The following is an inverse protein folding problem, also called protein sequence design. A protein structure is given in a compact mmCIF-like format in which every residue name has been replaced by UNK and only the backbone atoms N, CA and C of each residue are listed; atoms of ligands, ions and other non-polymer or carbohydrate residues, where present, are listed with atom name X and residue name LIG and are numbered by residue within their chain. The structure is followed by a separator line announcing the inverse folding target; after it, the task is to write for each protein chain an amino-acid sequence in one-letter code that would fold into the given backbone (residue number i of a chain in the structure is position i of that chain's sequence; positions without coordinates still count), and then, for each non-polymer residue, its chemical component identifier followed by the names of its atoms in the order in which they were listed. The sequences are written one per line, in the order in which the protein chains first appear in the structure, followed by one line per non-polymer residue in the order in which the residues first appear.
data_IF_650126471669
#
_entry.id   IF_650126471669
#
_cell.length_a   1.000
_cell.length_b   1.000
_cell.length_c   1.000
_cell.angle_alpha   90.00
_cell.angle_beta   90.00
_cell.angle_gamma   90.00
#
_symmetry.space_group_name_H-M   'P 1'
#
loop_
_entity.id
_entity.type
_entity.pdbx_description
1 polymer ?
#
# COMPACT_ATOMS: atom_id res chain seq x y z
N UNK A 1 19.44 12.70 27.40
CA UNK A 1 18.34 13.73 26.16
C UNK A 1 19.44 13.91 25.17
N UNK A 2 18.88 13.35 23.76
CA UNK A 2 19.67 13.77 22.89
C UNK A 2 18.25 13.59 21.88
N UNK A 3 17.51 14.44 20.86
CA UNK A 3 16.42 14.40 20.40
C UNK A 3 16.76 14.06 19.05
N UNK A 4 15.57 13.50 18.70
CA UNK A 4 15.66 12.80 17.15
C UNK A 4 14.35 13.21 17.02
N UNK A 5 14.01 14.63 16.71
CA UNK A 5 12.83 15.10 15.98
C UNK A 5 13.17 14.59 14.60
N UNK A 6 12.39 14.26 14.27
CA UNK A 6 11.74 13.57 12.08
C UNK A 6 10.88 14.36 12.52
N UNK A 7 10.50 15.52 12.44
CA UNK A 7 9.48 16.32 11.41
C UNK A 7 10.07 16.42 10.10
N UNK A 8 8.94 15.30 9.47
CA UNK A 8 8.40 15.44 7.92
C UNK A 8 7.65 15.04 7.50
N UNK A 9 6.84 16.07 6.99
CA UNK A 9 5.31 16.09 6.08
C UNK A 9 4.17 14.80 6.40
N UNK A 10 3.45 15.80 7.07
CA UNK A 10 2.32 15.97 6.78
C UNK A 10 1.65 15.92 5.24
N UNK A 11 0.84 14.12 4.68
CA UNK A 11 0.88 14.56 3.39
C UNK A 11 -0.74 15.25 3.24
N UNK A 12 -1.04 16.16 2.48
CA UNK A 12 -2.55 16.64 2.83
C UNK A 12 -2.94 15.94 1.44
N UNK A 13 -3.50 14.89 1.07
CA UNK A 13 -3.64 14.38 -0.07
C UNK A 13 -5.39 13.14 -0.04
N UNK A 14 -5.90 14.22 0.04
CA UNK A 14 -7.76 13.97 -0.20
C UNK A 14 -8.22 13.48 0.95
N UNK A 15 -9.19 14.02 1.51
CA UNK A 15 -10.46 13.04 2.33
C UNK A 15 -10.64 11.47 1.51
N UNK A 16 -10.98 10.82 2.08
CA UNK A 16 -12.46 10.34 3.46
C UNK A 16 -12.07 9.67 4.25
N UNK A 17 -11.98 9.85 5.48
CA UNK A 17 -13.04 8.87 6.52
C UNK A 17 -14.05 8.36 6.15
N UNK A 18 -13.89 7.33 5.01
CA UNK A 18 -14.97 6.98 5.50
C UNK A 18 -15.45 5.78 6.23
N UNK A 19 -16.54 5.75 7.40
CA UNK A 19 -16.76 5.23 8.42
C UNK A 19 -15.85 4.09 8.80
N UNK A 20 -14.85 4.26 10.34
CA UNK A 20 -14.05 3.88 10.41
C UNK A 20 -15.03 1.50 10.56
N UNK A 21 -16.50 2.36 10.91
CA UNK A 21 -17.25 0.76 10.31
C UNK A 21 -17.03 0.02 9.33
N UNK A 22 -17.23 0.75 8.32
CA UNK A 22 -17.39 0.01 6.72
C UNK A 22 -15.62 -0.35 6.37
N UNK A 23 -14.55 -0.08 7.13
CA UNK A 23 -13.33 -0.15 6.61
C UNK A 23 -13.11 -1.36 7.52
N UNK A 24 -13.95 -1.44 8.84
CA UNK A 24 -13.79 -3.17 9.66
C UNK A 24 -14.51 -4.24 8.60
N UNK A 25 -15.51 -4.09 8.12
CA UNK A 25 -16.43 -5.22 7.19
C UNK A 25 -15.90 -5.21 6.44
N UNK A 26 -14.93 -4.52 5.15
CA UNK A 26 -14.34 -4.79 4.12
C UNK A 26 -13.45 -5.31 4.71
N UNK A 27 -12.27 -5.05 5.04
CA UNK A 27 -11.13 -5.68 5.99
C UNK A 27 -11.50 -6.96 6.14
N UNK A 28 -12.52 -7.36 6.76
CA UNK A 28 -12.68 -8.71 7.15
C UNK A 28 -13.50 -9.86 5.89
N UNK A 29 -13.88 -9.18 5.03
CA UNK A 29 -14.03 -9.66 3.57
C UNK A 29 -12.77 -9.72 2.54
N UNK A 30 -11.66 -8.97 2.30
CA UNK A 30 -10.79 -9.06 2.07
C UNK A 30 -9.51 -10.04 2.74
N UNK A 31 -9.81 -10.05 3.84
CA UNK A 31 -8.76 -11.17 4.61
C UNK A 31 -9.67 -12.55 4.38
N UNK A 32 -10.81 -13.00 4.30
CA UNK A 32 -11.48 -14.28 3.92
C UNK A 32 -11.55 -14.27 2.65
N UNK A 33 -11.08 -13.25 1.66
CA UNK A 33 -11.00 -13.66 0.47
C UNK A 33 -9.53 -14.19 0.31
N UNK A 34 -8.75 -13.63 0.69
CA UNK A 34 -7.39 -13.86 0.74
C UNK A 34 -6.95 -15.19 1.78
N UNK A 35 -7.75 -15.46 2.64
CA UNK A 35 -7.62 -16.95 2.83
C UNK A 35 -8.47 -17.89 1.92
N UNK A 36 -8.92 -17.70 1.77
CA UNK A 36 -9.89 -18.58 0.00
C UNK A 36 -8.59 -18.59 -0.74
N UNK A 37 -8.58 -17.93 -1.30
CA UNK A 37 -7.27 -17.49 -2.28
C UNK A 37 -6.24 -16.52 -1.65
N UNK A 38 -5.16 -17.17 -1.55
CA UNK A 38 -3.81 -16.84 -1.04
C UNK A 38 -2.72 -15.77 -2.35
N UNK A 39 -3.48 -16.15 -3.20
CA UNK A 39 -2.78 -15.74 -4.98
C UNK A 39 -4.02 -14.53 -5.29
N UNK A 40 -5.07 -14.04 -5.19
CA UNK A 40 -5.95 -13.32 -5.03
C UNK A 40 -5.59 -11.76 -5.49
N UNK A 41 -4.72 -11.19 -6.45
CA UNK A 41 -4.13 -10.11 -6.88
C UNK A 41 -4.71 -9.34 -6.22
N UNK A 42 -6.31 -9.09 -6.65
CA UNK A 42 -7.11 -7.92 -6.03
C UNK A 42 -7.19 -7.85 -4.73
N UNK A 43 -7.64 -8.78 -4.52
CA UNK A 43 -7.74 -8.75 -2.64
C UNK A 43 -6.74 -8.28 -2.14
N UNK A 44 -5.60 -8.76 -2.66
CA UNK A 44 -4.59 -7.83 -1.85
C UNK A 44 -4.27 -6.87 -2.44
N UNK A 45 -4.67 -6.34 -3.30
CA UNK A 45 -4.16 -4.87 -3.40
C UNK A 45 -5.23 -3.80 -2.51
N UNK A 46 -6.53 -4.49 -2.64
CA UNK A 46 -7.34 -3.21 -1.90
C UNK A 46 -7.00 -3.75 -0.37
N UNK A 47 -6.42 -5.00 -0.02
CA UNK A 47 -6.58 -5.04 1.97
C UNK A 47 -5.00 -3.84 1.86
N UNK A 48 -4.36 -3.78 0.91
CA UNK A 48 -3.19 -3.60 1.05
C UNK A 48 -3.24 -1.38 0.98
N UNK A 49 -4.02 -0.98 0.18
CA UNK A 49 -4.63 -0.17 0.25
C UNK A 49 -5.51 0.85 1.66
N UNK A 50 -6.36 -0.35 1.93
CA UNK A 50 -6.89 -0.41 2.86
C UNK A 50 -5.92 -0.20 3.81
N UNK A 51 -4.74 -0.49 3.96
CA UNK A 51 -4.06 -0.55 5.49
C UNK A 51 -3.45 0.46 5.28
N UNK A 52 -2.59 1.35 3.77
CA UNK A 52 -2.01 2.23 3.76
C UNK A 52 -3.10 3.45 4.42
N UNK A 53 -4.40 3.50 4.22
CA UNK A 53 -5.33 4.26 4.62
C UNK A 53 -5.19 4.57 6.37
N UNK A 54 -5.26 3.31 6.69
CA UNK A 54 -4.84 2.90 8.45
C UNK A 54 -4.23 3.64 9.22
N UNK A 55 -2.57 3.95 7.88
CA UNK A 55 -0.99 3.98 8.76
C UNK A 55 -0.29 2.67 8.90
N UNK A 56 -1.00 1.24 8.56
CA UNK A 56 -0.40 0.24 8.24
C UNK A 56 0.38 0.23 7.07
N UNK A 57 1.60 1.19 6.63
CA UNK A 57 2.13 1.27 5.16
C UNK A 57 2.98 -0.02 5.57
N UNK A 58 3.31 -0.72 6.67
CA UNK A 58 4.35 -1.70 6.70
C UNK A 58 3.94 -3.20 6.04
N UNK A 59 2.34 -3.37 6.36
CA UNK A 59 1.71 -4.21 6.42
C UNK A 59 1.45 -4.07 4.85
N UNK A 60 1.08 -3.11 4.55
CA UNK A 60 0.66 -2.76 2.87
C UNK A 60 1.27 -3.31 1.90
N UNK A 61 3.08 -2.89 2.03
CA UNK A 61 4.25 -3.23 0.93
C UNK A 61 4.03 -5.09 1.37
N UNK A 62 3.66 -5.49 2.58
CA UNK A 62 3.83 -7.09 2.38
C UNK A 62 2.81 -7.43 1.11
N UNK A 63 1.84 -6.79 1.07
CA UNK A 63 0.61 -7.13 0.05
C UNK A 63 0.62 -6.76 -1.04
N UNK A 64 1.25 -5.64 -1.43
CA UNK A 64 1.69 -5.67 -2.59
C UNK A 64 2.55 -6.53 -2.76
N UNK A 65 3.96 -6.80 -2.46
CA UNK A 65 4.95 -7.29 -2.76
C UNK A 65 4.63 -8.95 -3.36
N UNK A 66 3.94 -9.89 -2.69
CA UNK A 66 2.74 -10.95 -2.46
C UNK A 66 2.42 -10.57 -4.05
N UNK A 67 1.90 -9.01 -4.23
CA UNK A 67 1.01 -9.08 -5.78
C UNK A 67 2.15 -8.88 -6.92
N UNK A 68 3.33 -8.24 -6.81
CA UNK A 68 4.30 -7.84 -7.42
C UNK A 68 5.14 -9.28 -8.07
N UNK A 69 5.31 -10.09 -7.14
CA UNK A 69 6.13 -11.27 -7.00
C UNK A 69 4.91 -12.59 -8.03
N UNK A 70 4.02 -12.52 -7.59
CA UNK A 70 2.88 -12.96 -9.11
C UNK A 70 2.97 -12.07 -9.91
N UNK A 71 2.07 -11.17 -10.19
CA UNK A 71 1.81 -10.86 -11.46
C UNK A 71 2.50 -9.07 -11.30
N UNK A 72 3.99 -8.94 -11.63
CA UNK A 72 4.87 -7.78 -12.08
C UNK A 72 4.19 -7.11 -12.82
N UNK A 73 3.62 -6.82 -13.45
CA UNK A 73 2.69 -5.96 -14.67
C UNK A 73 1.45 -5.81 -14.22
N UNK A 74 0.93 -6.25 -12.76
CA UNK A 74 -0.43 -5.88 -12.01
C UNK A 74 -0.50 -4.61 -12.26
N UNK A 75 -1.93 -4.20 -13.16
CA UNK A 75 -2.00 -2.39 -12.98
C UNK A 75 -1.57 -1.68 -11.38
N UNK A 76 -0.66 -0.50 -11.99
CA UNK A 76 -0.65 0.64 -11.31
C UNK A 76 -0.05 -0.30 -9.38
N UNK A 77 0.49 -1.45 -9.78
CA UNK A 77 1.22 -1.77 -8.18
C UNK A 77 2.10 -1.17 -8.09
N UNK A 78 3.30 -0.89 -8.62
CA UNK A 78 4.08 -0.26 -8.36
C UNK A 78 3.96 1.72 -8.08
N UNK A 79 3.09 1.81 -8.10
CA UNK A 79 2.49 3.45 -7.76
C UNK A 79 1.42 3.12 -6.18
N UNK A 80 1.48 1.82 -5.80
CA UNK A 80 0.74 1.66 -4.57
C UNK A 80 1.74 1.67 -3.77
N UNK A 81 2.73 0.78 -4.28
CA UNK A 81 4.43 0.12 -3.26
C UNK A 81 4.56 1.85 -3.10
N UNK A 82 4.98 2.65 -4.37
CA UNK A 82 6.12 3.47 -4.01
C UNK A 82 5.13 4.72 -2.75
N UNK A 83 3.99 4.86 -3.22
CA UNK A 83 2.86 5.20 -1.94
C UNK A 83 3.10 4.94 -0.50
N UNK A 84 3.51 3.73 -0.12
CA UNK A 84 3.62 2.94 0.74
C UNK A 84 5.08 3.15 1.65
N UNK A 85 5.99 3.39 0.52
CA UNK A 85 7.31 3.46 1.28
C UNK A 85 7.63 5.23 1.21
N UNK A 86 6.78 5.82 0.33
CA UNK A 86 6.26 6.98 0.97
C UNK A 86 5.82 7.31 2.36
N UNK A 87 4.75 6.53 2.74
CA UNK A 87 4.02 6.38 4.11
C UNK A 87 5.21 6.26 5.18
N UNK A 88 6.11 5.37 4.88
CA UNK A 88 7.27 5.01 6.08
C UNK A 88 8.28 5.78 5.79
N UNK A 89 8.38 6.96 5.05
CA UNK A 89 9.27 8.10 4.54
C UNK A 89 10.62 7.61 4.25
N UNK A 90 10.61 6.01 2.96
CA UNK A 90 11.38 5.65 2.42
C UNK A 90 11.13 6.30 1.39
N UNK A 91 11.78 7.89 0.77
CA UNK A 91 11.74 8.35 -0.78
C UNK A 91 12.60 7.48 -1.96
N UNK A 92 13.68 7.14 -1.02
CA UNK A 92 14.35 6.41 -2.03
C UNK A 92 13.53 5.07 -3.18
N UNK A 93 13.23 4.04 -1.72
CA UNK A 93 12.89 2.99 -2.44
C UNK A 93 10.95 3.30 -3.64
N UNK A 94 10.52 4.36 -2.61
CA UNK A 94 9.63 5.07 -3.92
C UNK A 94 9.57 5.76 -5.07
N UNK A 95 10.67 6.47 -5.12
CA UNK A 95 11.44 6.58 -6.46
C UNK A 95 11.70 5.25 -7.49
N UNK A 96 12.55 5.02 -6.99
CA UNK A 96 12.29 3.16 -7.64
C UNK A 96 11.40 2.60 -7.89
N UNK A 97 10.31 2.27 -7.28
CA UNK A 97 8.98 2.10 -7.56
C UNK A 97 8.33 2.57 -8.52
N UNK A 98 8.33 4.07 -8.68
CA UNK A 98 7.83 5.00 -9.39
C UNK A 98 8.00 5.08 -11.16
N UNK A 99 9.80 4.55 -11.07
CA UNK A 99 10.43 4.19 -12.26
C UNK A 99 10.12 3.25 -12.71
N UNK A 100 10.50 2.13 -12.02
CA UNK A 100 9.87 0.65 -12.40
C UNK A 100 8.45 0.74 -12.94
N UNK A 101 6.98 1.18 -12.24
CA UNK A 101 5.81 1.07 -12.95
C UNK A 101 5.85 2.32 -14.05
N UNK A 102 6.76 3.16 -14.12
CA UNK A 102 7.01 3.50 -15.69
C UNK A 102 7.18 2.78 -16.59
N UNK A 103 8.08 1.98 -16.57
CA UNK A 103 8.60 1.46 -17.16
C UNK A 103 8.44 0.57 -17.88
N UNK A 104 7.49 -0.56 -17.03
CA UNK A 104 6.25 -1.49 -17.10
C UNK A 104 5.30 -1.06 -18.63
N UNK A 105 4.43 0.26 -18.87
CA UNK A 105 3.94 0.96 -19.70
C UNK A 105 4.38 1.38 -21.01
N UNK A 106 5.68 1.06 -20.63
CA UNK A 106 6.49 1.52 -22.25
C UNK A 106 6.63 0.56 -23.29
#
# INVERSE_FOLDING_TARGET
MKGRTVVASAMPGKARIEDPSKDEHFLRTLRDRVRADPQDADALTALGSLLLQRGDAQKALECFNRVTRQNPAYPGIWRLKARAFEALGDAASAEACRKRGADWHS
#
